data_IF_462374632605
#
_entry.id   IF_462374632605
#
_cell.length_a   1.000
_cell.length_b   1.000
_cell.length_c   1.000
_cell.angle_alpha   90.00
_cell.angle_beta   90.00
_cell.angle_gamma   90.00
#
_symmetry.space_group_name_H-M   'P 1'
#
loop_
_entity.id
_entity.type
_entity.pdbx_description
1 polymer ?
#
# COMPACT_ATOMS: atom_id res chain seq x y z
N UNK A 1 14.09 7.14 -16.16
CA UNK A 1 13.46 6.67 -17.00
C UNK A 1 12.31 5.29 -16.54
N UNK A 2 10.86 5.74 -16.49
CA UNK A 2 10.30 5.27 -15.37
C UNK A 2 9.52 3.72 -16.53
N UNK A 3 10.06 2.37 -16.04
CA UNK A 3 9.54 1.25 -17.06
C UNK A 3 8.07 0.88 -16.36
N UNK A 4 7.01 0.02 -16.51
CA UNK A 4 6.08 -0.21 -16.30
C UNK A 4 6.05 -1.73 -17.12
N UNK A 5 5.28 -2.61 -16.34
CA UNK A 5 4.67 -3.72 -16.49
C UNK A 5 3.35 -4.07 -15.66
N UNK A 6 2.58 -5.09 -16.19
CA UNK A 6 1.33 -5.60 -16.02
C UNK A 6 1.34 -6.77 -15.74
N UNK A 7 0.67 -7.27 -14.11
CA UNK A 7 0.42 -8.42 -13.51
C UNK A 7 -1.14 -8.59 -12.96
N UNK A 8 -1.48 -9.96 -13.83
CA UNK A 8 -2.59 -10.24 -13.71
C UNK A 8 -2.66 -10.95 -12.63
N UNK A 9 -3.87 -10.79 -11.66
CA UNK A 9 -4.33 -11.09 -10.23
C UNK A 9 -5.62 -11.60 -10.28
N UNK A 10 -6.15 -13.11 -10.02
CA UNK A 10 -7.65 -13.46 -10.54
C UNK A 10 -8.58 -12.67 -9.09
N UNK A 11 -7.88 -12.78 -8.00
CA UNK A 11 -9.08 -11.98 -6.93
C UNK A 11 -8.80 -10.45 -7.03
N UNK A 12 -8.08 -9.97 -7.59
CA UNK A 12 -7.44 -8.02 -7.09
C UNK A 12 -7.66 -7.37 -8.62
N UNK A 13 -8.11 -8.30 -9.64
CA UNK A 13 -7.95 -8.14 -11.00
C UNK A 13 -6.30 -7.57 -11.61
N UNK A 14 -6.31 -6.33 -12.46
CA UNK A 14 -4.81 -5.83 -12.61
C UNK A 14 -4.15 -5.39 -12.16
N UNK A 15 -3.05 -5.45 -12.19
CA UNK A 15 -1.59 -4.77 -11.38
C UNK A 15 -0.90 -4.23 -12.34
N UNK A 16 -0.75 -2.61 -12.07
CA UNK A 16 0.32 -2.24 -12.85
C UNK A 16 1.57 -1.92 -11.70
N UNK A 17 2.46 -2.12 -12.45
CA UNK A 17 3.86 -2.15 -11.25
C UNK A 17 4.49 -1.53 -12.31
N UNK A 18 5.30 0.10 -11.57
CA UNK A 18 6.77 0.99 -12.08
C UNK A 18 7.92 0.84 -11.65
N UNK A 19 8.87 0.70 -11.97
CA UNK A 19 9.89 0.59 -11.29
C UNK A 19 11.04 2.21 -12.12
N UNK A 20 11.99 2.39 -11.40
CA UNK A 20 12.47 3.45 -11.85
C UNK A 20 14.31 3.69 -11.31
N UNK A 21 15.04 3.79 -11.67
CA UNK A 21 16.35 3.52 -11.10
C UNK A 21 16.86 1.98 -10.51
N UNK A 22 16.33 1.09 -10.88
CA UNK A 22 16.13 -0.13 -9.67
C UNK A 22 15.77 -0.25 -8.59
N UNK A 23 14.31 0.45 -8.29
CA UNK A 23 13.44 0.93 -6.94
C UNK A 23 11.94 0.83 -8.04
N UNK A 24 11.42 0.04 -6.93
CA UNK A 24 9.85 0.06 -7.36
C UNK A 24 9.18 1.52 -6.88
N UNK A 25 8.48 1.96 -7.56
CA UNK A 25 8.15 3.38 -7.68
C UNK A 25 6.72 3.68 -8.17
N UNK A 26 5.94 1.91 -7.93
CA UNK A 26 4.44 1.94 -8.23
C UNK A 26 3.87 0.82 -8.18
N UNK A 27 3.18 0.63 -7.69
CA UNK A 27 2.28 -0.68 -7.50
C UNK A 27 0.89 0.00 -7.33
N UNK A 28 0.07 -0.44 -8.60
CA UNK A 28 -1.38 -0.03 -8.47
C UNK A 28 -2.47 -0.56 -8.83
N UNK A 29 -3.69 -1.04 -8.17
CA UNK A 29 -4.75 -1.76 -8.50
C UNK A 29 -5.62 -1.19 -9.20
N UNK A 30 -6.20 -1.87 -10.42
CA UNK A 30 -6.70 -1.14 -11.72
C UNK A 30 -8.34 -0.65 -11.34
N UNK A 31 -7.91 0.88 -11.43
CA UNK A 31 -9.36 1.51 -11.17
C UNK A 31 -8.95 2.54 -9.74
N UNK A 32 -8.05 2.26 -9.12
CA UNK A 32 -7.51 2.79 -7.54
C UNK A 32 -7.43 4.05 -8.00
N UNK A 33 -7.78 4.81 -6.90
CA UNK A 33 -7.38 6.02 -7.02
C UNK A 33 -6.02 6.67 -7.00
N UNK A 34 -5.43 7.72 -7.70
CA UNK A 34 -3.85 8.34 -8.10
C UNK A 34 -3.30 6.86 -9.28
N UNK A 35 -4.11 6.64 -9.64
CA UNK A 35 -3.04 5.72 -10.31
C UNK A 35 -2.21 6.15 -11.38
N UNK A 36 -1.09 5.73 -11.75
CA UNK A 36 0.19 6.14 -12.46
C UNK A 36 0.53 7.14 -11.42
N UNK A 37 0.12 7.91 -10.26
CA UNK A 37 0.45 8.94 -10.34
C UNK A 37 1.73 9.48 -10.81
N UNK A 38 2.95 8.50 -10.34
CA UNK A 38 4.45 8.63 -10.55
C UNK A 38 4.78 9.02 -12.21
N UNK A 39 3.43 8.82 -12.92
CA UNK A 39 4.30 7.98 -14.63
C UNK A 39 4.31 9.42 -15.44
N UNK A 40 3.81 10.41 -14.52
CA UNK A 40 3.34 12.01 -15.33
C UNK A 40 4.30 12.38 -16.55
N UNK A 41 6.08 12.30 -16.54
CA UNK A 41 6.65 12.37 -17.25
C UNK A 41 6.66 11.51 -18.22
N UNK A 42 6.36 10.35 -18.59
CA UNK A 42 6.48 9.44 -19.48
C UNK A 42 7.06 7.98 -19.06
N UNK A 43 6.47 6.76 -19.68
CA UNK A 43 7.15 5.70 -19.02
C UNK A 43 7.64 4.87 -20.80
N UNK A 44 7.92 3.83 -20.40
CA UNK A 44 7.60 2.76 -21.41
C UNK A 44 7.55 1.48 -20.92
N UNK A 45 7.11 0.15 -21.78
CA UNK A 45 6.67 -1.00 -21.00
C UNK A 45 8.02 -1.78 -21.33
N UNK A 46 8.21 -2.79 -20.06
CA UNK A 46 9.36 -3.57 -20.30
C UNK A 46 9.44 -4.81 -19.02
N UNK A 47 9.20 -5.90 -19.62
CA UNK A 47 8.84 -7.03 -19.05
C UNK A 47 10.30 -7.94 -18.36
N UNK A 48 10.89 -7.76 -18.79
CA UNK A 48 12.37 -7.68 -18.45
C UNK A 48 13.61 -7.02 -17.57
N UNK A 49 12.36 -6.42 -17.30
CA UNK A 49 13.59 -5.22 -16.15
C UNK A 49 13.40 -6.27 -14.49
N UNK A 50 14.26 -6.14 -14.00
CA UNK A 50 15.16 -6.84 -13.11
C UNK A 50 13.86 -6.46 -12.08
N UNK A 51 13.52 -5.41 -11.52
CA UNK A 51 12.72 -4.81 -10.72
C UNK A 51 11.86 -5.17 -10.87
N UNK A 52 10.94 -5.19 -11.85
CA UNK A 52 9.32 -5.53 -12.09
C UNK A 52 9.67 -7.03 -11.96
N UNK A 53 10.41 -7.89 -12.46
CA UNK A 53 10.45 -9.56 -12.48
C UNK A 53 10.49 -9.84 -10.92
N UNK A 54 11.31 -9.33 -10.11
CA UNK A 54 11.39 -9.61 -8.99
C UNK A 54 9.84 -9.02 -7.88
N UNK A 55 9.60 -8.17 -8.41
CA UNK A 55 8.00 -7.40 -7.90
C UNK A 55 7.00 -8.52 -8.16
N UNK A 56 6.75 -9.46 -9.58
CA UNK A 56 6.39 -10.30 -9.85
C UNK A 56 6.18 -11.27 -9.07
N UNK A 57 7.49 -11.67 -8.67
CA UNK A 57 7.59 -13.45 -8.01
C UNK A 57 7.55 -13.06 -6.64
N UNK A 58 7.72 -11.53 -6.05
CA UNK A 58 7.41 -11.15 -4.48
C UNK A 58 5.79 -11.72 -4.70
N UNK A 59 4.98 -10.84 -5.40
CA UNK A 59 3.39 -10.76 -5.55
C UNK A 59 2.72 -12.64 -5.90
N UNK A 60 3.33 -13.20 -6.42
CA UNK A 60 3.43 -14.76 -6.23
C UNK A 60 3.17 -15.52 -5.26
N UNK A 61 4.38 -15.16 -4.61
CA UNK A 61 4.81 -15.56 -3.12
C UNK A 61 3.37 -15.50 -1.89
N UNK A 62 3.51 -13.76 -2.17
CA UNK A 62 2.19 -13.38 -1.13
C UNK A 62 1.12 -13.73 -1.43
N UNK A 63 0.74 -13.80 -2.69
CA UNK A 63 -0.83 -14.27 -2.89
C UNK A 63 -1.05 -15.94 -3.37
N UNK A 64 0.19 -16.32 -3.00
CA UNK A 64 0.35 -18.21 -2.50
C UNK A 64 0.28 -18.07 -0.74
N UNK A 65 -0.11 -17.53 -0.05
CA UNK A 65 -0.05 -17.64 0.98
C UNK A 65 1.21 -17.26 2.36
N UNK A 66 2.44 -17.07 1.27
CA UNK A 66 3.62 -17.03 1.60
C UNK A 66 3.79 -15.30 2.38
N UNK A 67 4.70 -15.45 3.31
CA UNK A 67 5.01 -13.93 4.19
C UNK A 67 5.96 -13.46 3.38
N UNK A 68 6.65 -13.18 2.14
CA UNK A 68 7.59 -12.09 1.69
C UNK A 68 8.23 -11.05 2.08
N UNK A 69 9.29 -10.81 2.58
CA UNK A 69 9.63 -9.08 3.52
C UNK A 69 9.77 -8.34 2.59
N UNK A 70 8.74 -7.63 2.96
CA UNK A 70 9.42 -6.03 2.03
C UNK A 70 10.77 -5.35 1.88
N UNK A 71 11.67 -5.62 2.90
CA UNK A 71 12.82 -5.56 2.68
C UNK A 71 13.37 -6.48 1.45
N UNK A 72 13.20 -7.47 0.13
CA UNK A 72 13.72 -8.17 -0.28
C UNK A 72 13.56 -7.21 -1.45
N UNK A 73 12.58 -5.92 -1.74
CA UNK A 73 12.55 -5.16 -2.50
C UNK A 73 13.21 -3.88 -2.50
N UNK A 74 13.78 -3.03 -3.30
CA UNK A 74 13.94 -1.85 -3.08
C UNK A 74 13.03 -0.81 -3.38
N UNK A 75 12.54 0.03 -2.44
CA UNK A 75 11.15 0.99 -2.59
C UNK A 75 11.84 2.04 -2.77
N UNK A 76 10.88 3.15 -3.74
CA UNK A 76 11.32 4.47 -3.51
C UNK A 76 9.88 5.44 -3.82
N UNK A 77 9.23 4.93 -3.33
CA UNK A 77 7.63 5.87 -3.72
C UNK A 77 7.78 7.40 -2.96
N UNK A 78 7.12 8.03 -4.29
CA UNK A 78 7.11 9.43 -4.76
C UNK A 78 6.75 10.41 -3.87
N UNK A 79 6.79 11.11 -2.69
CA UNK A 79 5.89 11.79 -1.82
C UNK A 79 6.60 12.98 -1.14
N UNK A 80 5.85 14.08 -0.29
CA UNK A 80 6.26 14.63 0.61
C UNK A 80 6.57 14.44 1.82
N UNK A 81 7.56 14.76 2.19
CA UNK A 81 8.49 14.02 3.92
C UNK A 81 7.11 13.19 5.10
N UNK A 82 6.07 14.46 4.97
CA UNK A 82 5.19 13.63 5.67
C UNK A 82 4.09 12.50 5.47
N UNK A 83 4.34 11.57 4.19
CA UNK A 83 3.89 11.16 3.37
C UNK A 83 4.82 9.77 3.51
N UNK A 84 6.18 10.30 3.08
CA UNK A 84 6.81 9.29 3.30
C UNK A 84 7.38 8.96 5.21
N UNK A 85 7.02 9.10 6.14
CA UNK A 85 7.14 9.23 7.55
C UNK A 85 6.10 8.46 7.72
N UNK A 86 4.75 8.82 7.10
CA UNK A 86 3.51 7.67 7.46
C UNK A 86 3.81 6.43 6.61
N UNK A 87 4.38 6.18 5.28
CA UNK A 87 4.68 5.17 4.32
C UNK A 87 5.88 3.84 4.82
N UNK A 88 6.31 4.48 6.10
CA UNK A 88 7.61 3.95 6.50
C UNK A 88 7.41 3.35 7.89
N UNK A 89 6.20 4.05 8.76
CA UNK A 89 5.37 3.13 9.74
C UNK A 89 4.28 2.14 9.13
N UNK A 90 3.83 2.51 7.98
CA UNK A 90 3.24 0.98 7.17
C UNK A 90 3.96 0.26 7.08
N UNK A 91 5.36 -0.02 6.80
CA UNK A 91 5.97 -0.81 6.45
C UNK A 91 6.34 -1.78 7.53
N UNK A 92 6.04 -1.17 9.02
CA UNK A 92 7.02 -1.60 10.17
C UNK A 92 5.31 -2.58 10.60
N UNK A 93 4.08 -2.50 10.12
CA UNK A 93 2.94 -3.26 10.58
C UNK A 93 3.12 -4.45 10.18
N UNK A 94 2.95 -5.81 10.85
CA UNK A 94 3.07 -7.12 10.78
C UNK A 94 2.34 -7.39 9.98
N UNK A 95 3.11 -8.26 9.27
CA UNK A 95 1.60 -9.37 8.07
C UNK A 95 0.38 -10.37 8.96
N UNK A 96 -0.90 -10.00 9.29
CA UNK A 96 -1.84 -10.41 9.73
C UNK A 96 -2.15 -9.75 10.79
N UNK A 97 -1.24 -8.58 11.10
CA UNK A 97 -1.95 -7.40 11.91
C UNK A 97 -2.40 -6.30 11.47
N UNK A 98 -3.15 -5.37 12.10
CA UNK A 98 -4.13 -3.99 12.17
C UNK A 98 -3.51 -3.09 13.20
N UNK A 99 -3.79 -2.00 12.64
CA UNK A 99 -3.71 -0.63 13.39
C UNK A 99 -4.08 0.38 12.52
N UNK A 100 -4.49 1.85 13.63
CA UNK A 100 -5.52 2.84 13.19
C UNK A 100 -5.04 4.23 13.18
N UNK A 101 -5.74 4.78 12.10
CA UNK A 101 -4.97 6.18 11.69
C UNK A 101 -4.54 6.77 12.78
N UNK A 102 -5.47 6.64 13.96
CA UNK A 102 -5.17 7.06 15.32
C UNK A 102 -3.88 6.78 15.86
N UNK A 103 -3.30 5.68 15.96
CA UNK A 103 -2.38 4.95 16.11
C UNK A 103 -1.58 5.48 15.47
N UNK A 104 -1.36 6.14 14.35
CA UNK A 104 -0.13 6.33 13.37
C UNK A 104 -0.03 7.98 13.56
N UNK A 105 -1.14 8.29 13.98
CA UNK A 105 -1.01 9.80 14.27
C UNK A 105 -0.22 10.23 15.68
N UNK A 106 -0.11 9.24 16.50
CA UNK A 106 0.22 9.23 17.75
C UNK A 106 1.35 8.99 17.84
N UNK A 107 1.76 8.21 17.06
CA UNK A 107 3.38 7.98 16.87
C UNK A 107 4.11 8.95 15.64
N UNK A 108 3.16 9.36 14.77
CA UNK A 108 3.95 10.63 14.19
C UNK A 108 4.19 11.90 15.06
N UNK A 109 2.96 12.24 15.67
CA UNK A 109 3.42 12.98 17.07
C UNK A 109 4.47 13.25 17.67
N UNK A 110 4.76 11.75 18.53
CA UNK A 110 5.80 11.66 19.26
C UNK A 110 7.36 11.64 18.60
N UNK A 111 7.05 11.21 17.11
CA UNK A 111 8.30 11.33 16.85
C UNK A 111 9.04 12.24 16.20
N UNK A 112 7.90 13.26 15.75
CA UNK A 112 8.28 14.66 15.51
C UNK A 112 8.31 15.79 16.61
N UNK A 113 8.43 15.22 18.42
CA UNK A 113 7.87 16.54 19.06
C UNK A 113 6.86 17.53 19.39
N UNK A 114 5.51 16.76 19.00
CA UNK A 114 4.20 17.62 18.98
C UNK A 114 3.58 16.89 20.30
N UNK A 115 2.77 17.90 20.09
CA UNK A 115 1.69 17.42 20.92
C UNK A 115 0.52 16.54 20.32
N UNK A 116 0.25 16.43 19.00
CA UNK A 116 -0.93 16.03 18.27
C UNK A 116 -0.99 15.82 16.96
N UNK A 117 -0.96 14.87 16.43
CA UNK A 117 -0.96 15.15 14.82
C UNK A 117 -2.64 14.52 14.47
N UNK A 118 -3.15 14.60 13.52
CA UNK A 118 -4.62 14.76 12.78
C UNK A 118 -4.72 13.15 12.08
N UNK A 119 -5.62 12.52 12.92
CA UNK A 119 -5.95 11.29 12.06
C UNK A 119 -5.95 11.43 10.54
N UNK A 120 -6.94 12.60 10.42
CA UNK A 120 -7.78 12.98 9.03
C UNK A 120 -6.50 12.83 8.02
N UNK A 121 -5.06 13.86 8.51
CA UNK A 121 -3.66 13.95 7.69
C UNK A 121 -3.05 12.60 7.22
N UNK A 122 -2.88 11.83 8.39
CA UNK A 122 -2.46 10.39 8.34
C UNK A 122 -3.66 9.68 7.62
N UNK A 123 -4.78 9.88 7.27
CA UNK A 123 -5.97 9.04 6.57
C UNK A 123 -5.23 9.33 4.71
N UNK A 124 -5.08 10.91 4.83
CA UNK A 124 -5.05 11.40 3.65
C UNK A 124 -3.62 10.80 2.63
N UNK A 125 -2.47 10.65 3.69
CA UNK A 125 -1.79 10.06 3.35
C UNK A 125 -1.40 9.13 3.14
N UNK A 126 -2.02 7.81 3.71
CA UNK A 126 -2.29 6.41 3.73
C UNK A 126 -2.87 5.99 2.19
N UNK A 127 -4.00 7.13 1.99
CA UNK A 127 -4.82 7.11 0.94
C UNK A 127 -3.65 7.59 -0.22
N UNK A 128 -2.72 8.02 -0.28
CA UNK A 128 -1.59 8.40 -1.82
C UNK A 128 -0.84 7.61 -1.58
N UNK A 129 -0.62 6.56 -1.08
CA UNK A 129 0.33 5.48 -1.10
C UNK A 129 0.75 4.71 -2.61
N UNK A 130 1.93 5.29 -2.76
CA UNK A 130 1.40 4.60 -4.13
C UNK A 130 2.14 3.30 -4.91
N UNK A 131 2.43 2.24 -3.81
CA UNK A 131 2.70 0.82 -3.60
C UNK A 131 2.12 0.71 -3.06
N UNK A 132 0.90 0.12 -3.61
CA UNK A 132 -0.48 -0.84 -3.29
C UNK A 132 0.38 -1.85 -2.91
N UNK A 133 -0.68 -3.01 -1.43
CA UNK A 133 -0.20 -4.30 -1.58
C UNK A 133 1.12 -4.75 -0.25
N UNK A 134 2.54 -3.96 -1.18
CA UNK A 134 3.74 -4.56 -0.39
C UNK A 134 3.89 -3.43 0.54
N UNK A 135 3.59 -1.77 0.59
CA UNK A 135 3.16 -0.82 1.29
C UNK A 135 1.84 -1.09 2.30
N UNK A 136 1.76 -1.52 2.95
CA UNK A 136 0.22 -2.35 3.68
C UNK A 136 -0.51 -1.43 3.86
N UNK A 137 -0.91 -0.63 3.34
CA UNK A 137 -1.94 0.85 3.39
C UNK A 137 -3.00 0.07 3.43
N UNK A 138 -3.52 -1.38 3.57
CA UNK A 138 -5.37 -2.38 3.83
C UNK A 138 -4.82 -2.54 5.43
N UNK A 139 -3.94 -2.68 6.03
CA UNK A 139 -3.49 -2.81 7.43
C UNK A 139 -4.01 -2.02 8.49
N UNK A 140 -4.51 -0.53 8.19
CA UNK A 140 -4.68 0.43 8.41
C UNK A 140 -6.22 0.28 8.22
N UNK A 141 -7.12 0.86 9.67
CA UNK A 141 -8.15 0.56 10.09
C UNK A 141 -9.25 1.80 10.69
N UNK A 142 -9.78 2.38 10.53
CA UNK A 142 -10.73 3.05 11.25
C UNK A 142 -10.68 2.70 12.63
N UNK A 143 -11.03 3.71 14.04
CA UNK A 143 -11.46 3.25 15.25
C UNK A 143 -12.44 1.85 15.48
N UNK A 144 -12.74 1.39 16.36
CA UNK A 144 -13.72 0.12 16.64
C UNK A 144 -14.19 -0.36 15.26
N UNK A 145 -12.99 -0.82 14.41
CA UNK A 145 -12.91 -1.82 12.84
C UNK A 145 -13.77 -1.04 11.96
N UNK A 146 -13.63 0.26 12.13
CA UNK A 146 -14.57 0.87 10.75
C UNK A 146 -13.40 0.83 9.74
N UNK A 147 -14.06 -0.20 8.27
CA UNK A 147 -13.17 -0.13 7.21
C UNK A 147 -13.75 1.24 6.09
N UNK A 148 -13.04 2.26 6.40
CA UNK A 148 -13.17 3.27 5.09
C UNK A 148 -11.55 3.42 4.69
N UNK A 149 -12.35 4.44 3.73
CA UNK A 149 -10.72 4.93 2.58
C UNK A 149 -9.36 3.92 2.17
N UNK A 150 -10.10 2.95 1.04
CA UNK A 150 -8.83 2.46 0.58
C UNK A 150 -9.07 2.85 -0.84
N UNK A 151 -7.87 2.84 -1.64
CA UNK A 151 -7.56 3.50 -2.68
C UNK A 151 -8.56 2.47 -3.79
N UNK A 152 -7.40 1.19 -3.64
CA UNK A 152 -8.61 0.03 -4.68
C UNK A 152 -9.73 -0.07 -4.29
N UNK A 153 -10.41 0.11 -3.62
CA UNK A 153 -11.99 0.09 -2.75
C UNK A 153 -11.86 -1.03 -1.76
N UNK A 154 -13.13 -0.97 -0.70
CA UNK A 154 -13.34 -1.53 -0.39
C UNK A 154 -12.97 -2.81 0.18
N UNK A 155 -14.07 -3.75 -1.15
CA UNK A 155 -13.57 -5.22 -1.18
C UNK A 155 -12.22 -5.82 -1.40
N UNK A 156 -11.28 -5.26 -2.23
CA UNK A 156 -10.02 -5.49 -2.15
C UNK A 156 -9.44 -4.87 -1.06
N UNK A 157 -9.91 -4.08 -0.13
CA UNK A 157 -9.01 -4.08 1.20
C UNK A 157 -9.55 -5.68 2.07
N UNK A 158 -10.67 -5.82 2.17
CA UNK A 158 -11.32 -7.08 2.62
C UNK A 158 -11.04 -8.16 2.76
N UNK A 159 -10.55 -8.04 1.02
CA UNK A 159 -9.49 -9.41 1.15
C UNK A 159 -8.28 -9.86 1.35
N UNK A 160 -7.92 -8.87 0.77
CA UNK A 160 -6.38 -8.38 1.48
C UNK A 160 -6.20 -9.36 3.01
N UNK A 161 -6.92 -8.52 4.12
CA UNK A 161 -7.22 -8.64 5.45
C UNK A 161 -7.17 -10.44 5.40
N UNK A 162 -8.53 -10.79 4.96
CA UNK A 162 -8.51 -11.54 4.72
C UNK A 162 -7.82 -13.30 4.40
N UNK A 163 -7.00 -12.44 3.88
CA UNK A 163 -5.74 -12.96 2.72
C UNK A 163 -4.59 -13.37 3.83
N UNK A 164 -4.51 -12.14 4.32
CA UNK A 164 -3.43 -12.25 5.35
C UNK A 164 -3.74 -13.41 7.41
N UNK A 165 -5.19 -13.61 7.11
CA UNK A 165 -5.42 -14.47 8.38
C UNK A 165 -6.28 -13.61 9.35
N UNK A 166 -6.51 -12.11 8.48
CA UNK A 166 -7.66 -11.33 9.92
C UNK A 166 -9.06 -11.56 9.77
N UNK A 167 -9.51 -11.97 10.98
CA UNK A 167 -10.79 -12.02 10.96
C UNK A 167 -11.34 -11.03 11.13
N UNK A 168 -12.53 -10.41 9.87
CA UNK A 168 -13.13 -9.41 9.53
C UNK A 168 -14.16 -9.46 10.46
N UNK A 169 -15.23 -10.32 11.04
CA UNK A 169 -16.78 -10.20 11.24
C UNK A 169 -16.64 -9.18 11.87
N UNK A 170 -15.52 -8.55 13.02
CA UNK A 170 -15.59 -7.38 13.51
C UNK A 170 -15.45 -6.31 13.00
N UNK A 171 -15.20 -6.18 11.93
CA UNK A 171 -14.95 -5.19 10.89
C UNK A 171 -16.57 -4.58 10.24
N UNK A 172 -16.72 -3.29 10.23
CA UNK A 172 -17.51 -3.00 9.33
C UNK A 172 -17.74 -1.33 8.29
N UNK A 173 -18.44 -1.25 7.35
CA UNK A 173 -18.46 -0.80 6.14
C UNK A 173 -19.34 0.64 6.65
N UNK A 174 -19.14 1.25 7.21
CA UNK A 174 -20.11 2.46 7.51
C UNK A 174 -21.05 2.69 6.31
N UNK A 175 -22.42 3.12 6.30
CA UNK A 175 -23.39 3.32 5.31
C UNK A 175 -23.52 4.33 5.40
N UNK A 176 -23.55 4.91 4.00
CA UNK A 176 -23.14 6.72 3.50
C UNK A 176 -24.46 7.46 4.20
#
# INVERSE_FOLDING_TARGET
>A
MIKLTEYGCRTLGKLTLAAEDNKLVGLWIEGQKYFCSACKDGFIYSDDDITLCKTKEWLDRYMNGEKPKISELKLAPKGGEFRQSVWKILCEIPYGETTTYGEIAKEIAHLNGIERMSAQAVGNAVGHNPISIIIPCHRVVGASGNLTGYAGGIDKKIFLLKHEGIDTENFYVPRK
#
